data_IF_368167927699
#
_entry.id   IF_368167927699
#
_cell.length_a   1.000
_cell.length_b   1.000
_cell.length_c   1.000
_cell.angle_alpha   90.00
_cell.angle_beta   90.00
_cell.angle_gamma   90.00
#
_symmetry.space_group_name_H-M   'P 1'
#
loop_
_entity.id
_entity.type
_entity.pdbx_description
1 polymer ?
#
# COMPACT_ATOMS: atom_id res chain seq x y z
N UNK A 1 -16.59 1.91 17.62
CA UNK A 1 -16.34 2.59 16.24
C UNK A 1 -17.60 2.72 15.95
N UNK A 2 -18.19 3.73 15.91
CA UNK A 2 -19.60 3.81 15.19
C UNK A 2 -19.76 3.55 13.72
N UNK A 3 -20.88 2.88 13.20
CA UNK A 3 -21.23 2.32 11.78
C UNK A 3 -20.28 3.33 10.59
N UNK A 4 -20.86 4.57 11.06
CA UNK A 4 -19.64 5.60 10.11
C UNK A 4 -18.31 5.55 9.71
N UNK A 5 -17.98 5.44 11.42
CA UNK A 5 -16.33 5.46 11.31
C UNK A 5 -16.05 4.36 10.83
N UNK A 6 -16.06 2.83 10.30
CA UNK A 6 -16.02 1.66 10.20
C UNK A 6 -16.35 2.10 8.43
N UNK A 7 -17.38 3.07 7.91
CA UNK A 7 -17.02 3.17 6.69
C UNK A 7 -16.31 4.03 6.19
N UNK A 8 -15.73 4.90 6.89
CA UNK A 8 -14.61 6.04 6.42
C UNK A 8 -13.43 5.07 7.14
N UNK A 9 -13.22 4.30 7.54
CA UNK A 9 -11.92 3.18 7.35
C UNK A 9 -11.61 2.29 6.29
N UNK A 10 -12.96 1.70 5.65
CA UNK A 10 -12.70 0.98 4.56
C UNK A 10 -12.42 2.15 3.37
N UNK A 11 -12.97 3.35 3.15
CA UNK A 11 -12.48 4.57 2.11
C UNK A 11 -11.02 4.67 2.15
N UNK A 12 -10.33 4.97 3.38
CA UNK A 12 -9.13 5.00 3.80
C UNK A 12 -8.40 3.91 3.14
N UNK A 13 -8.62 2.78 3.72
CA UNK A 13 -7.94 1.23 2.45
C UNK A 13 -7.84 1.41 1.28
N UNK A 14 -8.95 1.66 1.07
CA UNK A 14 -9.13 2.05 -0.84
C UNK A 14 -8.21 3.26 -1.49
N UNK A 15 -8.75 4.34 -0.60
CA UNK A 15 -7.74 5.55 -1.12
C UNK A 15 -6.51 5.02 -1.27
N UNK A 16 -5.93 4.75 0.18
CA UNK A 16 -4.15 3.93 0.29
C UNK A 16 -4.10 3.10 -0.95
N UNK A 17 -4.22 2.34 -1.08
CA UNK A 17 -4.25 1.52 -2.85
C UNK A 17 -3.79 2.07 -3.82
N UNK A 18 -5.35 2.72 -4.03
CA UNK A 18 -4.83 3.79 -5.52
C UNK A 18 -3.84 4.48 -5.29
N UNK A 19 -3.51 5.24 -4.02
CA UNK A 19 -2.58 6.02 -3.94
C UNK A 19 -1.55 5.44 -4.02
N UNK A 20 -0.91 4.63 -3.29
CA UNK A 20 -0.01 3.56 -3.19
C UNK A 20 0.70 3.77 -4.91
N UNK A 21 -0.16 3.15 -5.91
CA UNK A 21 0.20 2.61 -7.37
C UNK A 21 0.15 4.08 -8.39
N UNK A 22 -0.31 4.92 -7.84
CA UNK A 22 -0.16 6.19 -8.82
C UNK A 22 1.02 7.37 -8.47
N UNK A 23 1.26 6.82 -6.75
CA UNK A 23 2.45 7.96 -6.49
C UNK A 23 3.57 7.28 -6.82
N UNK A 24 3.46 5.70 -7.10
CA UNK A 24 4.91 5.02 -7.35
C UNK A 24 5.20 5.69 -9.25
N UNK A 25 3.93 5.80 -9.86
CA UNK A 25 4.12 6.42 -11.55
C UNK A 25 4.13 7.97 -11.54
N UNK A 26 3.78 8.37 -10.49
CA UNK A 26 3.52 10.40 -10.59
C UNK A 26 4.53 11.03 -9.88
N UNK A 27 4.97 10.68 -8.71
CA UNK A 27 5.81 10.86 -8.02
C UNK A 27 7.34 10.52 -7.99
N UNK A 28 8.31 11.33 -9.10
CA UNK A 28 9.68 11.31 -8.92
C UNK A 28 10.27 10.59 -7.98
N UNK A 29 10.62 9.73 -7.68
CA UNK A 29 11.28 9.12 -6.47
C UNK A 29 13.31 8.78 -6.89
N UNK A 30 13.52 8.50 -6.04
CA UNK A 30 15.22 8.05 -6.37
C UNK A 30 15.72 6.58 -6.80
N UNK A 31 13.82 5.72 -7.12
CA UNK A 31 13.94 4.47 -7.37
C UNK A 31 12.17 4.94 -8.57
N UNK A 32 12.47 5.23 -9.55
CA UNK A 32 11.02 5.21 -10.10
C UNK A 32 10.76 4.03 -10.76
N UNK A 33 9.70 3.53 -10.95
CA UNK A 33 8.79 2.25 -11.47
C UNK A 33 8.47 2.60 -12.30
N UNK A 34 7.82 2.30 -13.69
CA UNK A 34 7.35 2.42 -15.33
C UNK A 34 6.10 1.94 -15.04
N UNK A 35 4.79 2.72 -15.92
CA UNK A 35 4.02 1.92 -16.10
C UNK A 35 3.69 0.55 -16.54
N UNK A 36 4.75 -0.03 -17.49
CA UNK A 36 4.34 -0.78 -18.18
C UNK A 36 5.40 -2.25 -17.30
N UNK A 37 6.03 -1.58 -16.39
CA UNK A 37 6.24 -2.72 -15.08
C UNK A 37 5.60 -3.19 -13.77
N UNK A 38 4.76 -2.23 -13.62
CA UNK A 38 2.90 -2.08 -12.75
C UNK A 38 2.32 -2.72 -13.32
N UNK A 39 2.10 -2.44 -14.86
CA UNK A 39 0.95 -3.00 -15.44
C UNK A 39 0.82 -4.59 -15.93
N UNK A 40 2.61 -5.02 -16.30
CA UNK A 40 2.85 -6.52 -16.52
C UNK A 40 3.00 -7.34 -15.06
N UNK A 41 3.00 -6.80 -13.75
CA UNK A 41 2.72 -7.55 -12.48
C UNK A 41 1.36 -7.48 -12.32
N UNK A 42 0.72 -6.65 -12.49
CA UNK A 42 -0.47 -6.77 -12.12
C UNK A 42 -1.24 -7.26 -12.95
N UNK A 43 -1.07 -7.85 -14.60
CA UNK A 43 -1.44 -8.43 -15.38
C UNK A 43 -1.81 -9.37 -15.14
N UNK A 44 -2.96 -10.25 -15.12
CA UNK A 44 -3.35 -11.43 -14.87
C UNK A 44 -2.80 -11.71 -13.44
N UNK A 45 -3.12 -11.37 -12.50
CA UNK A 45 -2.37 -11.44 -11.16
C UNK A 45 -4.10 -11.64 -10.44
N UNK A 46 -4.73 -13.31 -9.90
CA UNK A 46 -5.86 -13.08 -9.21
C UNK A 46 -6.56 -12.04 -8.22
N UNK A 47 -6.33 -12.75 -7.13
CA UNK A 47 -6.49 -11.84 -5.79
C UNK A 47 -5.45 -11.39 -5.64
N UNK A 48 -5.40 -9.79 -5.24
CA UNK A 48 -4.29 -9.14 -4.66
C UNK A 48 -4.52 -8.15 -3.21
N UNK A 49 -3.84 -8.81 -2.79
CA UNK A 49 -3.54 -8.26 -1.08
C UNK A 49 -2.89 -7.56 -0.97
N UNK A 50 -2.92 -6.40 -0.39
CA UNK A 50 -2.21 -5.04 0.29
C UNK A 50 -2.26 -4.68 2.32
N UNK A 51 -0.81 -4.94 2.35
CA UNK A 51 -0.60 -3.97 3.74
C UNK A 51 0.30 -3.01 3.56
N UNK A 52 -0.63 -2.29 4.57
CA UNK A 52 0.69 -0.58 4.67
C UNK A 52 1.20 -0.83 5.77
N UNK A 53 2.50 -0.64 6.05
CA UNK A 53 3.04 0.13 7.54
C UNK A 53 3.87 1.62 7.67
N UNK A 54 3.79 1.91 8.92
CA UNK A 54 4.76 3.14 8.81
C UNK A 54 5.42 3.00 10.02
N UNK A 55 6.64 3.24 9.96
CA UNK A 55 7.38 3.34 11.53
C UNK A 55 8.87 5.11 11.00
N UNK A 56 9.02 5.35 12.43
CA UNK A 56 9.85 6.30 13.05
C UNK A 56 10.73 6.03 13.53
N UNK A 57 12.16 6.44 13.40
CA UNK A 57 13.25 6.19 14.03
C UNK A 57 14.48 5.07 13.55
N UNK A 58 14.99 5.24 14.58
CA UNK A 58 16.13 4.04 13.80
C UNK A 58 15.43 2.36 13.55
N UNK A 59 16.02 2.01 12.41
CA UNK A 59 15.65 0.97 11.68
C UNK A 59 14.28 1.14 11.26
N UNK A 60 13.62 2.29 11.11
CA UNK A 60 12.30 2.21 10.70
C UNK A 60 11.52 1.70 9.18
N UNK A 61 13.02 1.22 8.28
CA UNK A 61 12.84 0.86 6.91
C UNK A 61 12.40 -0.65 7.03
N UNK A 62 13.13 -1.16 7.94
CA UNK A 62 13.11 -2.80 8.37
C UNK A 62 11.64 -2.68 9.02
N UNK A 63 11.46 -1.52 10.20
CA UNK A 63 9.91 -1.98 11.34
C UNK A 63 8.29 -1.58 10.38
N UNK A 64 8.83 -1.08 9.10
CA UNK A 64 7.84 -0.39 8.12
C UNK A 64 7.52 -1.47 7.40
N UNK A 65 8.02 -2.17 7.01
CA UNK A 65 8.45 -3.72 6.23
C UNK A 65 7.90 -4.60 6.59
N UNK A 66 8.17 -4.93 8.11
CA UNK A 66 7.77 -5.82 9.08
C UNK A 66 6.47 -5.68 9.73
N UNK A 67 5.59 -4.11 9.65
CA UNK A 67 4.23 -3.88 9.77
C UNK A 67 3.29 -4.22 8.93
N UNK A 68 3.73 -3.82 7.83
CA UNK A 68 3.62 -3.86 6.27
C UNK A 68 2.90 -5.44 6.45
N UNK A 69 3.40 -6.49 6.43
CA UNK A 69 3.55 -7.87 6.43
C UNK A 69 2.59 -8.10 7.08
N UNK A 70 2.96 -7.55 8.68
CA UNK A 70 2.05 -8.49 9.66
C UNK A 70 0.75 -7.80 9.42
N UNK A 71 0.41 -6.98 8.73
CA UNK A 71 -0.88 -6.10 8.87
C UNK A 71 -2.12 -7.19 8.45
N UNK A 72 -3.54 -6.79 8.93
CA UNK A 72 -4.60 -7.71 8.70
C UNK A 72 -5.36 -7.61 7.88
N UNK A 73 -5.22 -6.81 6.94
CA UNK A 73 -5.64 -7.07 5.32
C UNK A 73 -4.83 -7.76 4.49
N UNK A 74 -4.19 -8.41 4.97
CA UNK A 74 -3.03 -9.66 4.41
C UNK A 74 -3.43 -10.20 5.17
N UNK A 75 -4.45 -11.06 5.17
CA UNK A 75 -4.85 -12.41 6.00
C UNK A 75 -6.01 -12.73 5.12
#
# INVERSE_FOLDING_TARGET
TTFADAFAMADRVLYAGVGCITDLIVKEGLINLDFADVKSVMRDMGRAMMGTGEAAGEGRAKKAAEAAIANPLLD
#
